data_IF_757692246309
#
_entry.id   IF_757692246309
#
_cell.length_a   1.000
_cell.length_b   1.000
_cell.length_c   1.000
_cell.angle_alpha   90.00
_cell.angle_beta   90.00
_cell.angle_gamma   90.00
#
_symmetry.space_group_name_H-M   'P 1'
#
loop_
_entity.id
_entity.type
_entity.pdbx_description
1 polymer ?
#
# COMPACT_ATOMS: atom_id res chain seq x y z
N UNK A 1 40.33 -10.41 11.23
CA UNK A 1 40.54 -11.40 9.95
C UNK A 1 40.40 -11.32 8.20
N UNK A 2 41.04 -11.60 7.59
CA UNK A 2 41.26 -11.50 6.16
C UNK A 2 39.91 -11.25 5.70
N UNK A 3 39.79 -10.64 5.14
CA UNK A 3 37.91 -10.08 4.28
C UNK A 3 38.42 -10.80 2.69
N UNK A 4 37.67 -12.33 2.37
CA UNK A 4 37.65 -12.44 1.12
C UNK A 4 36.80 -11.47 0.82
N UNK A 5 36.43 -10.78 -0.51
CA UNK A 5 35.55 -10.27 -1.13
C UNK A 5 34.90 -11.01 -1.98
N UNK A 6 33.73 -11.50 -0.83
CA UNK A 6 32.88 -12.00 -1.71
C UNK A 6 32.10 -11.42 -3.12
N UNK A 7 31.99 -12.03 -3.79
CA UNK A 7 31.47 -11.73 -5.35
C UNK A 7 30.25 -10.84 -4.53
N UNK A 8 29.48 -12.14 -4.27
CA UNK A 8 28.39 -12.18 -3.66
C UNK A 8 28.25 -11.38 -2.01
N UNK A 9 26.64 -10.33 -1.86
CA UNK A 9 26.66 -10.00 -0.75
C UNK A 9 25.86 -10.77 0.35
N UNK A 10 26.47 -11.00 1.59
CA UNK A 10 25.43 -11.83 2.49
C UNK A 10 23.63 -12.09 2.43
N UNK A 11 23.39 -11.14 1.80
CA UNK A 11 21.85 -10.95 1.20
C UNK A 11 21.94 -11.86 0.22
N UNK A 12 22.63 -11.93 -1.20
CA UNK A 12 22.57 -12.62 -2.26
C UNK A 12 22.81 -14.15 -2.22
N UNK A 13 23.71 -14.51 -0.61
CA UNK A 13 23.73 -15.75 -0.17
C UNK A 13 22.78 -16.26 0.37
N UNK A 14 21.70 -15.63 1.52
CA UNK A 14 20.57 -15.97 1.72
C UNK A 14 19.27 -16.17 0.97
N UNK A 15 19.17 -15.60 -0.22
CA UNK A 15 18.35 -16.09 -1.33
C UNK A 15 18.85 -17.35 -2.23
N UNK A 16 20.20 -17.45 -2.17
CA UNK A 16 21.22 -18.76 -3.26
C UNK A 16 20.56 -19.98 -1.86
N UNK A 17 20.56 -19.47 -0.67
CA UNK A 17 20.41 -20.80 0.44
C UNK A 17 18.90 -21.07 0.26
N UNK A 18 18.02 -19.48 -0.29
CA UNK A 18 16.53 -20.10 0.35
C UNK A 18 16.52 -20.66 -1.05
N UNK A 19 16.86 -20.22 -2.28
CA UNK A 19 16.25 -20.74 -3.00
C UNK A 19 16.38 -22.68 -3.32
N UNK A 20 17.86 -22.67 -3.13
CA UNK A 20 18.46 -24.03 -2.85
C UNK A 20 17.47 -25.28 -1.98
N UNK A 21 16.70 -24.58 -0.47
CA UNK A 21 16.26 -25.17 0.36
C UNK A 21 14.66 -25.42 -0.59
N UNK A 22 14.09 -24.44 -0.94
CA UNK A 22 12.73 -24.76 -1.29
C UNK A 22 13.00 -25.72 -2.80
N UNK A 23 14.31 -25.89 -3.21
CA UNK A 23 13.98 -27.15 -4.47
C UNK A 23 13.54 -27.86 -3.78
N UNK A 24 13.98 -28.94 -2.53
CA UNK A 24 14.20 -29.73 -1.53
C UNK A 24 12.77 -30.26 -0.84
N UNK A 25 12.28 -28.51 -0.32
CA UNK A 25 11.21 -28.92 0.79
C UNK A 25 10.70 -27.47 0.53
N UNK A 26 9.31 -27.89 0.71
CA UNK A 26 8.44 -26.77 0.44
C UNK A 26 8.11 -26.38 2.03
N UNK A 27 8.68 -25.56 2.40
CA UNK A 27 8.68 -24.34 3.30
C UNK A 27 7.43 -23.86 3.76
N UNK A 28 6.48 -23.71 2.88
CA UNK A 28 5.34 -23.25 3.09
C UNK A 28 4.39 -24.20 3.86
N UNK A 29 4.24 -25.74 2.98
CA UNK A 29 3.67 -26.64 3.53
C UNK A 29 4.13 -27.14 5.11
N UNK A 30 5.81 -27.36 5.16
CA UNK A 30 5.95 -27.27 6.54
C UNK A 30 5.65 -26.72 7.91
N UNK A 31 5.16 -25.31 7.48
CA UNK A 31 4.54 -24.14 8.23
C UNK A 31 2.89 -24.38 8.32
N UNK A 32 2.31 -24.49 7.26
CA UNK A 32 1.21 -25.20 7.23
C UNK A 32 0.22 -26.48 8.23
N UNK A 33 1.36 -27.20 8.12
CA UNK A 33 1.53 -28.33 9.16
C UNK A 33 1.71 -28.36 10.53
N UNK A 34 1.86 -27.11 10.88
CA UNK A 34 2.44 -27.04 11.98
C UNK A 34 4.16 -27.28 12.51
N UNK A 35 5.38 -27.77 11.53
CA UNK A 35 6.17 -28.50 11.91
C UNK A 35 7.12 -27.64 11.86
N UNK A 36 7.04 -26.53 11.20
CA UNK A 36 7.72 -25.60 11.54
C UNK A 36 7.18 -24.38 11.65
N UNK A 37 7.91 -23.59 12.85
CA UNK A 37 7.31 -22.39 13.35
C UNK A 37 7.50 -21.02 12.19
N UNK A 38 8.76 -20.52 12.19
CA UNK A 38 8.91 -19.57 11.46
C UNK A 38 10.74 -19.79 10.41
N UNK A 39 10.47 -18.86 9.83
CA UNK A 39 12.03 -18.98 8.80
C UNK A 39 12.38 -17.32 8.55
N UNK A 40 13.10 -17.12 9.47
CA UNK A 40 14.09 -15.58 9.54
C UNK A 40 15.71 -15.91 9.59
N UNK A 41 15.93 -15.06 8.33
CA UNK A 41 17.27 -14.52 8.31
C UNK A 41 17.66 -14.06 9.48
N UNK A 42 19.04 -14.58 9.76
CA UNK A 42 19.81 -13.80 11.01
C UNK A 42 20.39 -12.59 10.53
N UNK A 43 20.15 -11.86 11.62
CA UNK A 43 20.55 -10.12 11.30
C UNK A 43 21.77 -9.94 11.86
N UNK A 44 22.85 -8.99 10.61
CA UNK A 44 24.23 -8.88 11.27
C UNK A 44 24.01 -7.57 11.94
N UNK A 45 24.54 -7.71 13.57
CA UNK A 45 24.42 -6.35 14.23
C UNK A 45 25.02 -5.03 13.70
N UNK A 46 26.29 -5.61 13.36
CA UNK A 46 27.65 -4.61 13.12
C UNK A 46 26.78 -3.42 11.45
N UNK A 47 26.19 -4.16 10.68
CA UNK A 47 25.88 -3.36 9.29
C UNK A 47 24.49 -2.96 9.75
N UNK A 48 23.91 -3.38 10.66
CA UNK A 48 22.22 -2.62 11.08
C UNK A 48 22.69 -1.47 11.78
N UNK A 49 23.48 -1.60 13.48
CA UNK A 49 24.01 -0.64 13.64
C UNK A 49 24.66 0.66 12.65
N UNK A 50 25.41 0.22 11.47
CA UNK A 50 25.95 1.20 10.86
C UNK A 50 24.62 2.24 10.10
N UNK A 51 23.92 1.12 9.60
CA UNK A 51 22.06 1.42 8.92
C UNK A 51 21.25 2.36 10.20
N UNK A 52 21.20 2.12 11.20
CA UNK A 52 20.85 2.80 11.94
C UNK A 52 21.23 3.86 12.61
N UNK A 53 22.63 4.37 12.64
CA UNK A 53 23.23 5.62 12.85
C UNK A 53 23.26 6.90 11.74
N UNK A 54 23.44 5.77 10.60
CA UNK A 54 23.81 6.86 9.46
C UNK A 54 21.85 6.87 9.02
N UNK A 55 21.10 6.11 9.20
CA UNK A 55 19.40 6.73 8.04
C UNK A 55 18.21 6.24 9.53
N UNK A 56 18.84 5.11 10.69
CA UNK A 56 17.53 5.49 11.91
C UNK A 56 17.45 5.88 12.69
N UNK A 57 18.77 7.36 13.00
CA UNK A 57 18.54 8.18 13.97
C UNK A 57 17.95 9.41 13.50
N UNK A 58 16.65 9.14 14.67
CA UNK A 58 15.54 10.56 15.25
C UNK A 58 16.61 11.96 14.77
N UNK A 59 17.72 12.01 14.91
CA UNK A 59 18.26 13.61 14.41
C UNK A 59 18.19 14.24 13.16
N UNK A 60 18.24 12.69 12.41
CA UNK A 60 17.98 12.85 10.63
C UNK A 60 16.51 12.59 10.53
N UNK A 61 15.57 13.17 11.06
CA UNK A 61 14.13 12.74 10.33
C UNK A 61 13.91 13.99 9.50
N UNK A 62 14.74 14.93 9.69
CA UNK A 62 14.14 15.87 8.22
C UNK A 62 15.21 15.68 7.55
N UNK A 63 16.08 14.60 7.04
CA UNK A 63 16.50 15.05 6.38
C UNK A 63 16.31 13.73 4.96
N UNK A 64 16.44 14.79 4.01
CA UNK A 64 15.84 13.84 3.16
C UNK A 64 16.77 12.69 2.15
N UNK A 65 18.35 12.60 2.98
CA UNK A 65 19.02 12.09 2.53
C UNK A 65 18.57 10.49 2.87
N UNK A 66 18.81 9.62 1.93
CA UNK A 66 18.83 8.31 2.13
C UNK A 66 20.03 7.28 1.71
N UNK A 67 20.79 6.27 2.35
CA UNK A 67 21.57 5.69 1.78
C UNK A 67 20.80 4.42 1.12
N UNK A 68 20.51 4.67 -0.39
CA UNK A 68 19.57 3.02 -0.94
C UNK A 68 20.95 1.98 -1.10
N UNK A 69 22.17 2.33 -1.39
CA UNK A 69 22.80 1.48 -1.80
C UNK A 69 23.22 0.53 -0.24
N UNK A 70 23.45 1.28 0.51
CA UNK A 70 23.34 0.36 2.19
C UNK A 70 21.82 -0.56 2.37
N UNK A 71 20.77 0.16 1.96
CA UNK A 71 19.55 -0.29 2.49
C UNK A 71 19.56 -1.39 1.29
N UNK A 72 19.72 -1.48 -0.19
CA UNK A 72 19.84 -2.11 -0.84
C UNK A 72 20.56 -3.99 -0.33
N UNK A 73 21.73 -3.69 0.06
CA UNK A 73 22.76 -4.35 0.42
C UNK A 73 22.91 -4.99 2.20
N UNK A 74 21.60 -4.44 2.59
CA UNK A 74 21.54 -5.25 3.55
C UNK A 74 19.70 -5.58 3.63
N UNK A 75 18.86 -5.27 3.01
CA UNK A 75 17.37 -5.67 3.36
C UNK A 75 16.76 -6.30 1.88
N UNK A 76 17.55 -6.48 0.90
CA UNK A 76 17.17 -6.05 -0.49
C UNK A 76 16.64 -4.93 -1.09
N UNK A 77 16.79 -5.55 -2.83
CA UNK A 77 16.34 -4.76 -4.02
C UNK A 77 14.73 -3.94 -3.64
N UNK A 78 13.97 -5.06 -3.29
CA UNK A 78 12.64 -4.53 -3.45
C UNK A 78 12.00 -3.51 -2.22
N UNK A 79 12.91 -3.78 -0.96
CA UNK A 79 12.50 -2.40 0.34
C UNK A 79 13.63 -1.23 0.02
N UNK A 80 14.47 -1.72 -0.84
CA UNK A 80 15.23 -0.25 -1.56
C UNK A 80 14.68 0.29 -2.32
N UNK A 81 13.82 -0.29 -3.36
CA UNK A 81 13.06 0.45 -4.56
C UNK A 81 11.90 1.36 -3.61
N UNK A 82 11.50 0.45 -2.89
CA UNK A 82 9.94 1.09 -2.16
C UNK A 82 10.60 2.45 -1.07
N UNK A 83 11.69 2.54 -0.15
CA UNK A 83 12.12 3.77 0.27
C UNK A 83 12.76 4.64 -0.52
N UNK A 84 13.46 3.95 -1.89
CA UNK A 84 13.57 5.37 -3.16
C UNK A 84 12.68 5.94 -3.38
N UNK A 85 11.69 4.97 -3.62
CA UNK A 85 10.18 5.66 -4.55
C UNK A 85 9.92 7.06 -3.40
N UNK A 86 9.69 6.75 -2.21
CA UNK A 86 8.92 7.46 -0.97
C UNK A 86 9.80 8.99 -0.72
N UNK A 87 11.16 8.45 -1.18
CA UNK A 87 12.24 9.76 -1.01
C UNK A 87 12.13 10.71 -2.30
N UNK A 88 12.07 10.35 -3.34
CA UNK A 88 11.85 10.69 -4.59
C UNK A 88 10.28 11.16 -4.80
N UNK A 89 8.99 10.82 -3.76
CA UNK A 89 7.68 11.07 -3.94
C UNK A 89 8.05 12.69 -2.96
N UNK A 90 8.87 12.45 -1.95
CA UNK A 90 8.45 13.33 -0.90
C UNK A 90 9.25 14.85 -1.39
N UNK A 91 10.37 14.73 -1.93
CA UNK A 91 11.27 15.61 -2.92
C UNK A 91 10.42 16.52 -4.08
N UNK A 92 9.71 15.53 -4.93
CA UNK A 92 8.69 16.16 -5.88
C UNK A 92 7.08 16.68 -4.86
N UNK A 93 6.70 16.47 -3.70
CA UNK A 93 5.73 16.41 -3.02
C UNK A 93 5.86 18.00 -2.53
N UNK A 94 7.13 17.96 -1.48
CA UNK A 94 7.94 20.11 -0.95
C UNK A 94 7.12 20.54 -1.43
N UNK A 95 7.55 21.09 -2.79
CA UNK A 95 7.36 22.41 -3.62
C UNK A 95 6.24 22.67 -3.97
N UNK A 96 5.30 21.04 -4.32
CA UNK A 96 3.60 21.55 -4.34
C UNK A 96 3.40 21.98 -2.96
N UNK A 97 3.27 21.54 -1.59
CA UNK A 97 3.14 21.66 -0.49
C UNK A 97 3.29 23.05 0.40
N UNK A 98 4.88 23.21 -0.39
CA UNK A 98 4.94 25.06 -0.27
C UNK A 98 4.07 26.25 -1.12
N UNK A 99 3.81 25.38 -2.45
CA UNK A 99 2.95 25.84 -3.38
C UNK A 99 1.08 26.17 -2.96
N UNK A 100 0.64 25.28 -2.23
CA UNK A 100 -0.37 25.33 -1.97
C UNK A 100 -0.95 25.84 -0.69
N UNK A 101 0.02 25.84 -0.03
CA UNK A 101 0.33 26.72 1.38
C UNK A 101 0.37 28.07 1.36
N UNK A 102 0.05 28.32 -0.11
CA UNK A 102 0.81 29.79 -0.62
C UNK A 102 -0.92 30.27 -1.18
N UNK A 103 -1.30 29.26 -1.85
CA UNK A 103 -2.60 29.35 -2.01
C UNK A 103 -3.64 29.44 -0.93
N UNK A 104 -3.20 28.46 -0.33
CA UNK A 104 -4.24 28.72 1.02
C UNK A 104 -4.33 30.17 1.51
N UNK A 105 -2.84 30.39 1.70
CA UNK A 105 -3.24 31.73 2.43
C UNK A 105 -4.01 33.15 1.76
N UNK A 106 -3.10 33.00 -0.01
CA UNK A 106 -3.90 33.94 -0.34
C UNK A 106 -5.35 33.84 -0.51
N UNK A 107 -6.09 32.76 -0.15
CA UNK A 107 -7.69 33.06 0.14
C UNK A 107 -8.13 33.20 1.45
N UNK A 108 -6.98 33.08 2.63
CA UNK A 108 -7.82 33.34 3.86
C UNK A 108 -7.60 35.20 4.05
N UNK A 109 -6.32 35.25 3.17
CA UNK A 109 -6.01 36.75 3.23
C UNK A 109 -6.49 37.75 1.82
N UNK A 110 -7.01 37.01 0.77
CA UNK A 110 -7.31 37.91 -0.36
C UNK A 110 -8.28 37.38 -1.30
N UNK A 111 -9.68 37.56 -1.70
CA UNK A 111 -10.48 37.16 -2.73
C UNK A 111 -9.79 36.85 -3.99
N UNK A 112 -8.85 35.56 -3.88
CA UNK A 112 -8.37 35.20 -5.45
C UNK A 112 -9.30 33.93 -5.61
N UNK A 113 -10.37 34.50 -6.82
CA UNK A 113 -11.33 32.96 -6.97
C UNK A 113 -9.95 32.32 -8.30
N UNK A 114 -9.02 33.22 -8.95
CA UNK A 114 -8.18 32.43 -9.60
C UNK A 114 -7.15 31.13 -9.18
N UNK A 115 -7.08 31.39 -7.94
CA UNK A 115 -6.05 30.42 -7.62
C UNK A 115 -6.42 28.35 -7.29
N UNK A 116 -7.56 28.59 -6.90
CA UNK A 116 -8.15 26.88 -7.28
C UNK A 116 -8.23 26.62 -8.72
N UNK A 117 -8.61 26.86 -9.19
CA UNK A 117 -8.50 26.41 -10.52
C UNK A 117 -7.10 26.13 -11.40
N UNK A 118 -6.11 27.40 -10.70
CA UNK A 118 -4.86 27.42 -11.12
C UNK A 118 -3.30 26.13 -10.36
N UNK A 119 -4.36 25.84 -9.24
CA UNK A 119 -3.61 25.06 -8.12
C UNK A 119 -3.71 23.57 -9.05
N UNK A 120 -5.31 23.23 -9.05
CA UNK A 120 -5.48 21.94 -10.28
C UNK A 120 -5.20 21.64 -11.15
N UNK A 121 -4.66 22.51 -12.17
CA UNK A 121 -3.95 22.56 -13.20
C UNK A 121 -2.41 21.98 -13.12
N UNK A 122 -1.76 22.66 -12.00
CA UNK A 122 -0.45 22.54 -11.74
C UNK A 122 0.10 21.02 -10.91
N UNK A 123 -0.99 20.54 -10.16
CA UNK A 123 -1.45 19.17 -9.60
C UNK A 123 -1.33 18.24 -10.54
N UNK A 124 -2.54 18.49 -12.00
CA UNK A 124 -2.13 17.54 -12.65
C UNK A 124 -1.29 17.67 -13.41
N UNK A 125 -0.62 18.57 -13.91
CA UNK A 125 0.35 18.83 -14.57
C UNK A 125 1.71 17.96 -13.83
N UNK A 126 1.57 18.16 -13.02
CA UNK A 126 2.79 18.05 -11.83
C UNK A 126 2.51 15.67 -11.91
N UNK A 127 1.19 15.44 -11.76
CA UNK A 127 1.46 14.21 -11.96
C UNK A 127 1.59 13.28 -12.93
N UNK A 128 1.45 14.11 -13.68
CA UNK A 128 2.01 13.66 -15.04
C UNK A 128 3.38 13.43 -15.27
N UNK A 129 4.26 14.82 -14.79
CA UNK A 129 5.67 15.09 -15.16
C UNK A 129 6.34 14.08 -13.56
N UNK A 130 5.82 13.86 -13.09
CA UNK A 130 6.40 12.86 -11.50
C UNK A 130 6.49 11.43 -11.67
N UNK A 131 4.87 11.03 -12.32
CA UNK A 131 4.55 9.43 -13.23
C UNK A 131 5.72 9.24 -14.30
N UNK A 132 5.72 10.38 -15.40
CA UNK A 132 6.59 9.92 -16.12
C UNK A 132 8.51 10.01 -15.81
N UNK A 133 8.72 10.61 -15.11
CA UNK A 133 10.07 10.75 -14.48
C UNK A 133 10.33 10.04 -13.62
N UNK A 134 9.56 9.51 -12.67
CA UNK A 134 9.20 8.32 -11.93
C UNK A 134 10.16 6.92 -12.73
N UNK A 135 9.26 6.48 -13.82
CA UNK A 135 9.31 5.35 -14.55
C UNK A 135 10.65 5.61 -15.56
N UNK A 136 10.90 6.48 -15.67
CA UNK A 136 12.68 6.54 -16.03
C UNK A 136 13.27 6.28 -15.47
N UNK A 137 13.65 6.78 -13.94
CA UNK A 137 14.58 6.62 -12.53
C UNK A 137 13.89 5.58 -12.62
N UNK A 138 12.91 4.34 -12.43
CA UNK A 138 13.19 3.11 -11.76
C UNK A 138 13.78 2.21 -13.05
N UNK A 139 13.51 2.42 -14.55
CA UNK A 139 13.85 1.46 -15.28
C UNK A 139 15.52 1.73 -14.70
N UNK A 140 16.00 2.71 -14.64
CA UNK A 140 17.49 2.80 -14.70
C UNK A 140 18.34 2.55 -13.62
N UNK A 141 17.45 2.65 -12.09
CA UNK A 141 17.87 1.70 -11.33
C UNK A 141 17.73 0.22 -11.80
N UNK A 142 16.59 -0.60 -11.73
CA UNK A 142 16.35 -1.77 -12.34
C UNK A 142 17.34 -2.47 -12.99
N UNK A 143 17.10 -1.40 -14.41
CA UNK A 143 19.16 -1.78 -15.20
C UNK A 143 20.29 -1.69 -14.20
N UNK A 144 20.70 -0.50 -13.67
CA UNK A 144 22.00 -0.71 -13.08
C UNK A 144 22.04 -2.03 -11.91
N UNK A 145 21.01 -2.22 -11.22
CA UNK A 145 21.28 -3.15 -10.25
C UNK A 145 20.61 -4.80 -10.92
N UNK A 146 20.45 -4.73 -12.15
CA UNK A 146 20.12 -6.33 -12.70
C UNK A 146 18.91 -6.57 -12.75
N UNK A 147 18.17 -6.33 -11.56
CA UNK A 147 16.84 -6.71 -11.90
C UNK A 147 15.74 -6.90 -12.60
N UNK A 148 16.15 -6.13 -13.62
CA UNK A 148 15.16 -6.56 -15.03
C UNK A 148 15.69 -8.06 -15.62
N UNK A 149 16.94 -8.48 -15.38
CA UNK A 149 17.11 -9.19 -16.06
C UNK A 149 16.35 -10.99 -15.32
N UNK A 150 15.62 -10.54 -14.19
CA UNK A 150 14.55 -11.74 -13.65
C UNK A 150 13.39 -12.19 -14.29
N UNK A 151 13.35 -10.96 -15.46
CA UNK A 151 12.33 -11.36 -16.58
C UNK A 151 12.71 -12.43 -17.73
N UNK A 152 13.61 -12.53 -17.44
CA UNK A 152 14.40 -13.36 -18.86
C UNK A 152 15.52 -14.42 -18.09
N UNK A 153 15.23 -14.20 -16.99
CA UNK A 153 15.99 -15.87 -16.19
C UNK A 153 14.71 -16.41 -15.57
N UNK A 154 15.51 -17.86 -15.89
CA UNK A 154 14.88 -19.09 -15.71
C UNK A 154 14.52 -19.37 -13.45
N UNK A 155 14.39 -17.83 -13.34
CA UNK A 155 13.90 -17.77 -11.97
C UNK A 155 12.74 -18.50 -11.87
N UNK A 156 13.08 -19.97 -10.80
CA UNK A 156 11.48 -20.76 -10.43
C UNK A 156 10.93 -20.17 -9.63
N UNK A 157 9.56 -19.87 -10.18
CA UNK A 157 8.38 -19.28 -9.79
C UNK A 157 7.74 -19.86 -8.20
N UNK A 158 8.04 -19.67 -7.21
CA UNK A 158 7.64 -20.28 -5.58
C UNK A 158 6.48 -20.79 -6.64
N UNK A 159 6.09 -21.84 -5.91
CA UNK A 159 4.48 -22.07 -6.11
C UNK A 159 4.07 -22.01 -4.80
N UNK A 160 2.28 -21.69 -5.28
CA UNK A 160 1.94 -21.69 -3.94
C UNK A 160 1.15 -22.83 -2.92
N UNK A 161 1.20 -22.65 -2.24
CA UNK A 161 0.60 -24.25 -1.16
C UNK A 161 -0.50 -24.24 -1.13
N UNK A 162 -1.48 -22.96 -1.21
CA UNK A 162 -2.99 -23.12 -1.67
C UNK A 162 -3.46 -23.51 -2.68
N UNK A 163 -2.62 -23.60 -3.62
CA UNK A 163 -3.11 -24.01 -4.94
C UNK A 163 -3.40 -26.11 -4.89
N UNK A 164 -4.52 -25.88 -5.17
CA UNK A 164 -5.21 -27.33 -4.64
C UNK A 164 -5.82 -27.86 -6.86
N UNK A 165 -4.25 -28.26 -7.78
CA UNK A 165 -4.55 -29.18 -8.77
C UNK A 165 -4.09 -30.38 -8.54
N UNK A 166 -4.20 -30.40 -10.14
CA UNK A 166 -4.14 -32.23 -10.36
C UNK A 166 -2.41 -32.28 -10.73
N UNK A 167 -1.62 -33.28 -10.47
CA UNK A 167 -0.95 -32.99 -11.15
C UNK A 167 -0.50 -34.01 -11.77
N UNK A 168 -0.06 -32.83 -13.00
CA UNK A 168 -0.23 -33.17 -14.68
C UNK A 168 1.63 -32.98 -15.43
N UNK A 169 1.97 -33.64 -16.46
CA UNK A 169 3.17 -33.27 -17.04
C UNK A 169 3.52 -32.11 -17.06
N UNK A 170 4.58 -30.91 -16.96
CA UNK A 170 4.53 -29.41 -17.15
C UNK A 170 4.68 -29.32 -19.66
N UNK A 171 4.44 -28.19 -19.59
CA UNK A 171 5.04 -28.09 -21.30
C UNK A 171 6.11 -28.11 -21.49
N UNK A 172 6.98 -27.78 -20.72
CA UNK A 172 8.48 -27.74 -20.26
C UNK A 172 9.44 -28.86 -19.84
N UNK A 173 9.18 -29.76 -19.82
CA UNK A 173 9.22 -31.10 -19.39
C UNK A 173 8.33 -31.93 -18.69
N UNK A 174 8.07 -33.45 -19.69
CA UNK A 174 6.81 -33.84 -19.07
C UNK A 174 7.73 -34.97 -18.02
N UNK A 175 8.87 -34.82 -17.64
CA UNK A 175 9.37 -35.52 -16.73
C UNK A 175 8.89 -35.01 -15.47
N UNK A 176 8.88 -33.38 -15.52
CA UNK A 176 8.36 -32.28 -14.30
C UNK A 176 6.69 -32.05 -14.07
N UNK A 177 6.43 -32.98 -12.84
CA UNK A 177 4.82 -32.73 -12.77
C UNK A 177 4.68 -31.74 -11.78
N UNK A 178 3.46 -30.90 -12.27
CA UNK A 178 3.11 -29.93 -11.42
C UNK A 178 1.81 -29.87 -11.82
N UNK A 179 1.03 -29.07 -10.59
CA UNK A 179 -0.53 -28.97 -10.43
C UNK A 179 -1.12 -27.90 -11.37
N UNK A 180 -1.65 -28.70 -11.89
CA UNK A 180 -2.40 -27.72 -13.12
C UNK A 180 -4.43 -27.92 -12.55
N UNK A 181 -5.01 -26.67 -13.39
CA UNK A 181 -6.10 -26.97 -13.14
C UNK A 181 -6.86 -26.87 -14.75
N UNK A 182 -8.09 -27.46 -14.66
CA UNK A 182 -8.64 -27.05 -16.02
C UNK A 182 -8.62 -25.14 -16.21
N UNK A 183 -8.81 -25.25 -17.63
CA UNK A 183 -8.92 -23.58 -17.90
C UNK A 183 -10.72 -23.32 -17.77
N UNK A 184 -11.50 -24.27 -17.97
CA UNK A 184 -13.08 -24.04 -17.36
C UNK A 184 -13.36 -23.76 -15.90
N UNK A 185 -12.05 -24.36 -15.00
CA UNK A 185 -12.20 -23.99 -13.31
C UNK A 185 -11.83 -22.82 -13.03
N UNK A 186 -10.68 -22.72 -13.87
CA UNK A 186 -9.62 -21.67 -13.63
C UNK A 186 -10.71 -19.95 -14.08
N UNK A 187 -11.39 -19.98 -15.64
CA UNK A 187 -11.65 -19.04 -15.59
C UNK A 187 -13.28 -18.67 -14.77
N UNK A 188 -14.19 -19.76 -14.71
CA UNK A 188 -15.05 -19.81 -13.49
C UNK A 188 -14.92 -18.89 -11.97
N UNK A 189 -14.04 -19.65 -11.42
CA UNK A 189 -13.22 -19.21 -10.57
C UNK A 189 -13.16 -17.36 -10.19
N UNK A 190 -11.98 -17.36 -11.76
CA UNK A 190 -11.86 -15.94 -12.15
C UNK A 190 -13.14 -14.78 -11.93
N UNK A 191 -13.81 -15.70 -12.60
CA UNK A 191 -15.03 -14.74 -13.21
C UNK A 191 -16.22 -14.26 -11.16
N UNK A 192 -15.89 -15.54 -10.39
CA UNK A 192 -16.16 -15.52 -9.46
C UNK A 192 -15.74 -15.12 -8.47
N UNK A 193 -14.71 -14.29 -8.28
CA UNK A 193 -13.72 -13.76 -8.10
C UNK A 193 -13.90 -12.15 -7.85
N UNK A 194 -14.20 -11.88 -9.24
CA UNK A 194 -14.11 -10.64 -10.09
C UNK A 194 -16.20 -9.83 -9.58
N UNK A 195 -17.05 -11.17 -9.49
CA UNK A 195 -18.25 -10.96 -8.98
C UNK A 195 -18.10 -10.90 -7.18
N UNK A 196 -17.97 -11.42 -7.02
CA UNK A 196 -17.92 -11.05 -5.19
C UNK A 196 -17.00 -9.84 -4.90
N UNK A 197 -15.93 -9.38 -5.70
CA UNK A 197 -15.08 -8.55 -5.02
C UNK A 197 -16.09 -7.33 -5.67
N UNK A 198 -16.63 -7.33 -6.73
CA UNK A 198 -17.39 -6.11 -6.83
C UNK A 198 -18.84 -6.00 -6.08
N UNK A 199 -19.58 -7.00 -5.94
CA UNK A 199 -20.60 -7.38 -5.09
C UNK A 199 -20.35 -6.88 -3.53
N UNK A 200 -18.97 -7.22 -2.85
CA UNK A 200 -18.77 -6.12 -1.48
C UNK A 200 -18.05 -4.84 -1.59
N UNK A 201 -17.75 -4.16 -2.80
CA UNK A 201 -17.48 -2.70 -3.48
C UNK A 201 -19.02 -1.80 -3.61
N UNK A 202 -19.74 -2.39 -4.22
CA UNK A 202 -21.24 -2.41 -4.10
C UNK A 202 -21.91 -2.07 -2.90
N UNK A 203 -21.94 -3.21 -2.21
CA UNK A 203 -22.17 -3.17 -0.71
C UNK A 203 -21.67 -1.50 -0.15
N UNK A 204 -20.49 -1.58 0.52
CA UNK A 204 -19.96 -0.46 0.57
C UNK A 204 -19.98 0.33 0.22
N UNK A 205 -20.71 1.32 -1.29
CA UNK A 205 -21.32 2.29 -1.67
C UNK A 205 -22.34 2.11 -0.88
N UNK A 206 -23.21 1.11 -1.07
CA UNK A 206 -24.57 1.68 -0.65
C UNK A 206 -24.28 1.93 1.03
N UNK A 207 -23.90 1.20 1.48
CA UNK A 207 -23.33 1.68 3.11
C UNK A 207 -23.39 3.10 3.22
N UNK A 208 -22.33 3.86 2.38
CA UNK A 208 -21.53 5.14 2.33
C UNK A 208 -22.45 6.46 1.93
N UNK A 209 -23.12 5.46 0.93
CA UNK A 209 -24.53 7.02 0.39
C UNK A 209 -25.12 6.94 1.64
N UNK A 210 -25.78 5.78 2.33
CA UNK A 210 -26.81 5.70 2.70
C UNK A 210 -26.56 6.53 4.38
N UNK A 211 -25.52 6.32 4.89
CA UNK A 211 -24.72 7.26 6.38
C UNK A 211 -24.82 8.52 5.52
N UNK A 212 -24.07 8.97 4.39
CA UNK A 212 -24.05 10.47 4.31
C UNK A 212 -25.31 11.07 4.57
N UNK A 213 -26.32 10.77 3.58
CA UNK A 213 -27.51 10.91 3.56
C UNK A 213 -28.62 10.77 5.25
N UNK A 214 -28.55 10.11 5.75
CA UNK A 214 -29.08 10.12 6.92
C UNK A 214 -28.03 11.37 8.14
N UNK A 215 -27.13 10.92 7.42
CA UNK A 215 -25.81 12.47 8.49
C UNK A 215 -26.61 14.01 8.14
N UNK A 216 -26.73 13.97 6.71
CA UNK A 216 -27.12 15.19 6.09
C UNK A 216 -28.82 15.61 6.69
N UNK A 217 -29.66 15.01 6.61
CA UNK A 217 -30.85 15.01 7.17
C UNK A 217 -30.67 15.32 8.59
N UNK A 218 -30.19 14.47 9.52
CA UNK A 218 -29.86 15.12 10.62
C UNK A 218 -28.86 16.33 10.80
N UNK A 219 -28.48 16.64 10.16
CA UNK A 219 -27.26 17.95 10.15
C UNK A 219 -28.30 19.55 10.34
N UNK A 220 -29.47 18.98 9.22
CA UNK A 220 -30.01 20.06 8.79
C UNK A 220 -31.53 20.31 9.68
N UNK A 221 -32.01 18.93 10.03
CA UNK A 221 -33.37 19.10 10.31
C UNK A 221 -33.18 19.18 12.57
N UNK A 222 -32.07 18.94 12.72
CA UNK A 222 -32.26 18.64 14.70
C UNK A 222 -30.82 19.31 15.43
N UNK A 223 -29.63 19.96 14.39
CA UNK A 223 -28.55 20.48 14.95
C UNK A 223 -28.19 22.03 14.37
N UNK A 224 -28.32 22.72 15.77
CA UNK A 224 -28.05 23.97 15.63
C UNK A 224 -26.74 24.68 15.16
N UNK A 225 -26.73 25.33 14.41
CA UNK A 225 -25.08 25.84 13.73
C UNK A 225 -24.24 25.82 14.19
N UNK A 226 -24.36 26.29 15.69
CA UNK A 226 -23.28 26.08 16.17
C UNK A 226 -22.49 24.64 16.21
N UNK A 227 -22.98 23.41 16.56
CA UNK A 227 -23.07 22.59 16.42
C UNK A 227 -22.57 21.85 15.26
N UNK A 228 -22.85 22.09 13.99
CA UNK A 228 -22.59 21.57 12.41
C UNK A 228 -21.14 21.05 12.54
N UNK A 229 -19.86 22.04 13.41
CA UNK A 229 -19.02 21.64 12.57
C UNK A 229 -17.99 20.30 13.44
N UNK A 230 -18.73 20.74 14.50
CA UNK A 230 -18.30 19.34 15.69
C UNK A 230 -18.68 18.26 15.34
N UNK A 231 -19.59 18.53 14.78
CA UNK A 231 -20.51 16.74 14.40
C UNK A 231 -19.69 16.25 12.89
N UNK A 232 -19.34 17.09 11.81
CA UNK A 232 -19.42 17.06 10.71
C UNK A 232 -17.79 16.58 10.90
N UNK A 233 -16.84 17.28 11.94
CA UNK A 233 -15.40 16.89 12.01
C UNK A 233 -15.46 15.40 12.89
N UNK A 234 -17.04 14.58 13.87
CA UNK A 234 -16.88 13.66 13.89
C UNK A 234 -17.20 12.29 13.22
N UNK A 235 -18.06 13.00 12.26
CA UNK A 235 -17.84 11.62 10.79
C UNK A 235 -16.86 11.95 10.15
N UNK A 236 -15.54 12.96 10.03
CA UNK A 236 -14.80 12.19 9.61
C UNK A 236 -13.95 11.45 10.39
N UNK A 237 -14.16 11.62 11.45
CA UNK A 237 -13.73 10.69 12.44
C UNK A 237 -14.32 8.95 11.80
N UNK A 238 -15.21 9.37 12.25
CA UNK A 238 -16.28 7.79 12.06
C UNK A 238 -15.77 7.16 10.80
N UNK A 239 -15.59 7.84 9.87
CA UNK A 239 -15.15 7.28 8.16
C UNK A 239 -13.54 7.05 7.94
N UNK A 240 -13.19 8.10 8.98
CA UNK A 240 -11.25 7.35 8.82
C UNK A 240 -11.56 5.82 9.86
N UNK A 241 -12.16 5.73 10.68
CA UNK A 241 -11.90 4.24 11.89
C UNK A 241 -12.62 3.20 10.75
N UNK A 242 -13.63 3.84 10.15
CA UNK A 242 -14.70 2.82 9.23
C UNK A 242 -13.46 2.50 8.13
N UNK A 243 -12.69 3.18 7.43
CA UNK A 243 -11.80 2.58 6.66
C UNK A 243 -11.13 1.49 6.80
N UNK A 244 -10.15 1.64 8.38
CA UNK A 244 -9.33 0.51 8.68
C UNK A 244 -10.30 -0.30 8.91
N UNK A 245 -11.43 -0.39 9.73
CA UNK A 245 -12.52 -1.62 9.78
C UNK A 245 -12.66 -2.46 8.66
N UNK A 246 -12.82 -1.47 7.63
CA UNK A 246 -12.81 -2.18 6.40
C UNK A 246 -12.06 -3.06 5.96
N UNK A 247 -11.18 -2.28 5.63
CA UNK A 247 -9.37 -2.89 5.28
C UNK A 247 -8.86 -4.47 6.40
N UNK A 248 -9.53 -4.44 7.32
CA UNK A 248 -9.44 -5.62 8.34
C UNK A 248 -10.37 -6.57 7.84
N UNK A 249 -11.20 -6.13 7.45
CA UNK A 249 -12.31 -7.19 7.02
C UNK A 249 -11.80 -7.76 5.80
N UNK A 250 -11.37 -6.96 4.61
CA UNK A 250 -11.02 -7.28 3.49
C UNK A 250 -9.86 -8.18 3.37
N UNK A 251 -9.24 -7.85 4.80
CA UNK A 251 -7.49 -8.47 4.47
C UNK A 251 -7.77 -10.06 5.08
N UNK A 252 -9.05 -10.34 5.90
CA UNK A 252 -9.41 -12.05 6.05
C UNK A 252 -10.25 -12.31 4.98
N UNK A 253 -11.25 -11.36 4.43
CA UNK A 253 -12.01 -12.01 3.39
C UNK A 253 -11.67 -12.60 2.16
N UNK A 254 -9.98 -11.44 1.65
CA UNK A 254 -9.60 -11.68 -0.13
C UNK A 254 -8.54 -12.71 0.32
N UNK A 255 -8.28 -13.63 1.18
CA UNK A 255 -7.38 -14.65 0.95
C UNK A 255 -8.53 -15.80 -0.11
N UNK A 256 -9.74 -16.11 0.82
CA UNK A 256 -11.06 -16.69 0.38
C UNK A 256 -11.18 -16.48 -1.29
N UNK A 257 -11.28 -15.69 -1.66
CA UNK A 257 -11.72 -14.98 -2.85
C UNK A 257 -10.74 -15.12 -3.77
N UNK A 258 -8.88 -15.34 -3.66
CA UNK A 258 -8.36 -14.96 -4.31
C UNK A 258 -8.00 -16.34 -4.23
N UNK A 259 -8.47 -17.03 -3.37
CA UNK A 259 -8.08 -18.88 -3.75
C UNK A 259 -9.00 -19.35 -4.55
N UNK A 260 -9.70 -19.21 -5.14
CA UNK A 260 -11.00 -19.42 -6.13
C UNK A 260 -10.43 -19.17 -7.44
N UNK A 261 -9.46 -18.10 -7.58
CA UNK A 261 -8.75 -17.73 -8.78
C UNK A 261 -7.91 -18.87 -9.26
N UNK A 262 -7.32 -19.67 -8.58
CA UNK A 262 -6.52 -20.73 -8.26
C UNK A 262 -5.62 -20.52 -9.12
N UNK A 263 -4.75 -19.55 -8.64
CA UNK A 263 -3.24 -19.41 -8.75
C UNK A 263 -2.06 -20.29 -8.89
N UNK A 264 -1.49 -20.74 -9.22
CA UNK A 264 -0.23 -21.84 -9.01
C UNK A 264 1.10 -21.26 -9.02
N UNK A 265 1.21 -20.09 -9.26
CA UNK A 265 2.50 -18.73 -8.46
C UNK A 265 1.94 -18.32 -7.52
N UNK A 266 3.00 -18.08 -6.15
CA UNK A 266 2.68 -17.17 -5.45
C UNK A 266 2.61 -15.86 -5.60
N UNK A 267 3.54 -15.40 -6.49
CA UNK A 267 3.56 -14.21 -7.38
C UNK A 267 2.12 -13.79 -7.61
N UNK A 268 1.48 -14.55 -8.48
CA UNK A 268 0.36 -14.40 -9.23
C UNK A 268 -0.80 -14.38 -8.41
N UNK A 269 -0.95 -15.48 -7.51
CA UNK A 269 -1.45 -14.97 -6.18
C UNK A 269 -1.32 -13.28 -5.13
N UNK A 270 -0.42 -13.19 -4.78
CA UNK A 270 -0.37 -12.42 -4.31
C UNK A 270 -0.86 -10.57 -5.19
N UNK A 271 0.32 -11.00 -6.44
CA UNK A 271 0.02 -9.66 -6.91
C UNK A 271 -2.20 -9.70 -7.72
N UNK A 272 -2.91 -10.51 -7.78
CA UNK A 272 -4.27 -10.43 -7.92
C UNK A 272 -4.70 -10.34 -6.68
N UNK A 273 -4.48 -10.42 -5.27
CA UNK A 273 -4.83 -9.82 -4.01
C UNK A 273 -4.55 -8.60 -3.60
N UNK A 274 -3.08 -8.04 -4.29
CA UNK A 274 -3.04 -6.81 -3.99
C UNK A 274 -3.97 -5.71 -5.38
N UNK A 275 -4.34 -5.92 -6.24
CA UNK A 275 -5.07 -5.41 -7.14
C UNK A 275 -6.19 -5.09 -7.34
N UNK A 276 -6.92 -6.27 -5.87
CA UNK A 276 -8.11 -5.97 -5.21
C UNK A 276 -8.21 -5.39 -4.43
N UNK A 277 -7.28 -5.56 -3.40
CA UNK A 277 -7.04 -4.89 -2.45
C UNK A 277 -6.75 -3.29 -2.96
N UNK A 278 -6.58 -2.95 -3.64
CA UNK A 278 -5.97 -1.59 -4.11
C UNK A 278 -7.20 -0.90 -4.78
N UNK A 279 -8.11 -1.75 -5.17
CA UNK A 279 -9.42 -1.58 -5.88
C UNK A 279 -10.77 -1.07 -4.81
N UNK A 280 -10.82 -1.73 -3.50
CA UNK A 280 -11.60 -2.09 -2.77
C UNK A 280 -10.94 -0.37 -1.59
N UNK A 281 -10.06 -0.40 -1.28
CA UNK A 281 -9.44 0.50 -0.61
C UNK A 281 -9.87 1.76 -1.35
N UNK A 282 -9.39 2.61 -2.89
CA UNK A 282 -9.57 3.67 -3.62
C UNK A 282 -11.38 3.40 -3.09
N UNK A 283 -12.05 2.72 -3.58
CA UNK A 283 -13.76 3.01 -3.54
C UNK A 283 -13.86 3.43 -2.44
N UNK A 284 -13.66 2.69 -1.06
CA UNK A 284 -13.67 3.31 -0.04
C UNK A 284 -13.36 4.15 0.53
N UNK A 285 -11.73 4.54 0.12
CA UNK A 285 -11.48 6.15 0.54
C UNK A 285 -12.12 7.10 -0.54
N UNK A 286 -12.51 7.05 -1.58
CA UNK A 286 -12.70 7.56 -2.29
C UNK A 286 -14.33 8.14 -2.47
N UNK A 287 -15.21 7.23 -2.16
CA UNK A 287 -16.70 7.22 -2.34
C UNK A 287 -17.15 8.28 -1.26
N UNK A 288 -16.53 8.60 -0.18
CA UNK A 288 -17.03 9.43 0.98
C UNK A 288 -17.00 10.65 0.40
N UNK A 289 -15.67 11.57 -0.16
CA UNK A 289 -16.11 12.96 -0.58
C UNK A 289 -16.70 12.92 -1.81
N UNK A 290 -16.50 12.29 -2.62
CA UNK A 290 -17.29 12.35 -3.29
C UNK A 290 -19.14 12.14 -3.54
N UNK A 291 -19.43 11.70 -2.58
CA UNK A 291 -20.54 11.58 -2.13
C UNK A 291 -21.10 13.15 -1.85
N UNK A 292 -19.88 13.71 -0.91
CA UNK A 292 -20.23 15.10 -0.04
C UNK A 292 -20.71 15.98 -1.03
N UNK A 293 -19.36 15.75 -2.62
CA UNK A 293 -19.40 16.77 -3.65
C UNK A 293 -20.60 17.02 -4.57
N UNK A 294 -21.28 15.40 -4.38
CA UNK A 294 -22.39 15.34 -5.29
C UNK A 294 -23.63 15.32 -4.62
N UNK A 295 -23.51 15.17 -2.89
CA UNK A 295 -24.89 15.98 -2.40
C UNK A 295 -24.66 17.77 -2.17
N UNK A 296 -23.49 18.34 -2.14
CA UNK A 296 -23.03 19.65 -2.36
C UNK A 296 -23.89 20.19 -3.93
N UNK A 297 -23.24 19.57 -4.81
CA UNK A 297 -23.53 19.82 -6.26
C UNK A 297 -25.17 19.73 -6.26
N UNK A 298 -26.06 19.03 -5.76
CA UNK A 298 -27.21 18.78 -6.26
C UNK A 298 -28.79 19.38 -4.79
N UNK A 299 -27.72 20.25 -4.34
CA UNK A 299 -28.06 21.20 -3.25
C UNK A 299 -28.47 22.57 -3.61
N UNK A 300 -27.14 22.75 -4.55
CA UNK A 300 -27.18 24.29 -5.06
C UNK A 300 -27.48 25.56 -4.24
N UNK A 301 -27.19 25.25 -3.00
CA UNK A 301 -26.83 26.60 -1.80
C UNK A 301 -25.65 27.32 -2.12
N UNK A 302 -25.18 27.95 -2.36
CA UNK A 302 -24.08 28.75 -2.15
C UNK A 302 -23.83 29.46 -0.80
N UNK A 303 -23.68 28.83 0.42
CA UNK A 303 -23.71 29.04 1.37
C UNK A 303 -21.85 29.07 1.68
N UNK A 304 -21.42 29.99 2.28
CA UNK A 304 -20.08 30.13 1.90
C UNK A 304 -19.24 28.64 2.76
N UNK A 305 -20.33 28.22 4.36
CA UNK A 305 -19.91 27.68 5.22
C UNK A 305 -20.04 25.85 4.56
N UNK A 306 -20.62 25.51 3.55
CA UNK A 306 -20.63 24.39 3.20
C UNK A 306 -18.96 23.59 2.62
N UNK A 307 -18.22 24.87 1.53
CA UNK A 307 -17.12 24.46 1.26
C UNK A 307 -16.11 24.56 2.50
N UNK A 308 -16.24 25.21 3.72
CA UNK A 308 -15.85 24.97 5.40
C UNK A 308 -15.67 23.48 6.03
N UNK A 309 -16.97 23.10 5.49
CA UNK A 309 -17.54 21.97 6.15
C UNK A 309 -16.80 20.63 4.93
N UNK A 310 -16.81 21.04 3.87
CA UNK A 310 -16.22 19.79 3.51
C UNK A 310 -14.49 19.71 3.28
N UNK A 311 -13.96 20.62 3.65
CA UNK A 311 -12.67 21.10 4.26
C UNK A 311 -12.16 20.83 5.51
N UNK A 312 -13.18 20.75 6.37
CA UNK A 312 -12.91 20.74 7.44
C UNK A 312 -13.25 18.98 8.15
N UNK A 313 -14.18 18.22 7.32
CA UNK A 313 -14.33 16.95 6.81
C UNK A 313 -13.32 16.06 6.56
N UNK A 314 -12.76 16.21 5.45
CA UNK A 314 -11.67 16.27 4.52
C UNK A 314 -10.15 15.87 5.12
N UNK A 315 -10.20 17.19 5.78
CA UNK A 315 -9.42 17.24 6.89
C UNK A 315 -9.02 16.43 8.16
N UNK A 316 -10.33 16.54 8.68
CA UNK A 316 -10.57 15.71 9.59
C UNK A 316 -10.25 13.76 9.60
N UNK A 317 -10.96 14.01 8.46
CA UNK A 317 -10.61 12.23 7.72
C UNK A 317 -9.67 11.74 7.63
N UNK A 318 -8.38 12.55 6.99
CA UNK A 318 -6.86 12.83 6.34
C UNK A 318 -6.13 12.74 7.75
N UNK A 319 -6.44 13.86 8.89
CA UNK A 319 -6.12 13.74 10.13
C UNK A 319 -6.51 12.04 10.85
N UNK A 320 -7.42 11.55 10.77
CA UNK A 320 -7.68 10.69 12.01
C UNK A 320 -6.63 8.91 10.98
N UNK A 321 -7.03 9.53 9.54
CA UNK A 321 -6.05 8.34 9.22
C UNK A 321 -4.73 8.46 8.99
N UNK A 322 -3.71 9.60 9.09
CA UNK A 322 -2.45 9.87 9.36
C UNK A 322 -2.91 9.60 11.34
N UNK A 323 -3.54 10.02 11.73
CA UNK A 323 -3.05 9.62 13.21
C UNK A 323 -3.03 8.35 13.38
N UNK A 324 -4.31 7.54 13.10
CA UNK A 324 -4.13 5.74 12.92
C UNK A 324 -2.94 4.87 12.50
N UNK A 325 -2.87 5.57 11.13
CA UNK A 325 -1.50 5.16 10.46
C UNK A 325 -0.40 5.79 10.87
N UNK A 326 -0.02 6.61 11.81
CA UNK A 326 1.12 7.66 12.44
C UNK A 326 1.05 6.34 13.95
N UNK A 327 -0.15 6.46 14.29
CA UNK A 327 -0.09 5.49 15.40
C UNK A 327 0.65 3.26 15.13
N UNK A 328 -0.13 3.49 14.03
CA UNK A 328 0.46 1.52 13.35
C UNK A 328 1.85 1.93 12.98
N UNK A 329 2.17 2.96 12.42
CA UNK A 329 3.63 2.86 12.07
C UNK A 329 4.45 3.13 13.08
N UNK A 330 4.55 3.78 14.22
CA UNK A 330 5.02 3.68 15.38
C UNK A 330 4.63 2.73 16.24
N UNK A 331 3.97 2.08 16.51
CA UNK A 331 3.76 0.50 16.32
C UNK A 331 4.39 -0.70 15.74
N UNK A 332 4.39 -0.22 14.12
CA UNK A 332 5.27 -1.13 14.15
C UNK A 332 7.02 -0.45 13.59
N UNK A 333 7.70 0.46 13.83
CA UNK A 333 8.47 1.05 14.22
C UNK A 333 9.27 0.61 15.39
N UNK A 334 8.04 0.26 16.59
CA UNK A 334 8.53 0.03 17.99
C UNK A 334 8.38 -1.69 17.71
N UNK A 335 7.63 -2.12 17.04
CA UNK A 335 7.31 -3.61 16.74
C UNK A 335 8.50 -4.32 15.80
N UNK A 336 9.18 -3.38 14.76
CA UNK A 336 10.14 -4.01 14.47
C UNK A 336 11.43 -3.39 15.26
N UNK A 337 11.39 -2.44 16.06
CA UNK A 337 12.24 -2.32 16.71
C UNK A 337 12.41 -3.11 17.84
N UNK A 338 11.31 -3.37 18.67
CA UNK A 338 11.28 -4.45 19.50
C UNK A 338 11.29 -5.71 19.48
N UNK A 339 10.65 -6.27 18.05
CA UNK A 339 11.20 -7.72 17.47
C UNK A 339 12.79 -7.56 17.12
N UNK A 340 13.26 -6.73 17.32
CA UNK A 340 14.90 -6.94 16.87
C UNK A 340 15.57 -6.66 18.23
N UNK A 341 15.40 -6.04 19.74
CA UNK A 341 15.39 -6.41 20.64
C UNK A 341 15.41 -7.12 21.42
N UNK A 342 13.75 -7.93 21.06
CA UNK A 342 13.66 -8.98 22.12
C UNK A 342 14.10 -10.19 21.22
N UNK A 343 15.02 -10.52 20.10
CA UNK A 343 15.64 -11.59 19.45
C UNK A 343 16.97 -11.16 20.47
N UNK A 344 17.67 -10.57 21.22
CA UNK A 344 18.82 -10.33 21.52
C UNK A 344 18.73 -10.50 23.55
N UNK A 345 17.83 -10.74 23.87
CA UNK A 345 17.64 -11.65 25.22
C UNK A 345 17.80 -12.76 25.72
#
# INVERSE_FOLDING_TARGET
MRGHMTILRNIDQVRLMYDRLTDFVDMEQLESCGLLLDQLPLHVSSELEKLEQNWGDPRKVFSLYQPIQDIRDYFWEEIAFYSFFLRELIKAVLPLFILALGCQACYVFGDSELARPMLSLIILIWFRVFTKRWRHVEAEFANSWGTEAHGISSVKWLQNVRFRGVLSPSPEDNSLLRPQVSWARSTTGMAASVALTSLFVMVMIVVVITEHTIFFHLCIVYVAPNQRQLLSSALGAVMGTQIKVVDSIWDRVSDCITDLECHPSKFAFTSSKRTKAVVVRLITSMCSPIAFLLVKFMLQDPSEGSTGMLASNMMSTLLTCYLLLGCFLMTLRNCCFEFTACLIG
#
